data_IF_567546829397
#
_entry.id   IF_567546829397
#
_cell.length_a   1.000
_cell.length_b   1.000
_cell.length_c   1.000
_cell.angle_alpha   90.00
_cell.angle_beta   90.00
_cell.angle_gamma   90.00
#
_symmetry.space_group_name_H-M   'P 1'
#
loop_
_entity.id
_entity.type
_entity.pdbx_description
1 polymer ?
#
# COMPACT_ATOMS: atom_id res chain seq x y z
N UNK A 1 45.88 -13.85 15.71
CA UNK A 1 44.28 -14.16 16.16
C UNK A 1 43.57 -13.14 16.21
N UNK A 2 42.44 -12.74 15.85
CA UNK A 2 41.34 -11.84 15.90
C UNK A 2 40.52 -12.62 15.98
N UNK A 3 39.77 -12.76 17.03
CA UNK A 3 38.50 -13.77 18.27
C UNK A 3 37.40 -12.58 17.01
N UNK A 4 36.36 -13.04 16.74
CA UNK A 4 34.89 -12.10 16.18
C UNK A 4 33.97 -12.32 17.61
N UNK A 5 33.38 -11.08 17.59
CA UNK A 5 32.68 -10.91 19.27
C UNK A 5 31.17 -11.08 18.61
N UNK A 6 31.06 -11.74 19.78
CA UNK A 6 29.95 -13.01 20.27
C UNK A 6 28.61 -12.47 19.98
N UNK A 7 27.62 -13.27 18.67
CA UNK A 7 26.87 -12.70 18.39
C UNK A 7 25.32 -12.69 19.52
N UNK A 8 25.53 -13.40 20.81
CA UNK A 8 24.50 -13.86 21.08
C UNK A 8 24.49 -12.26 22.34
N UNK A 9 25.68 -11.17 22.39
CA UNK A 9 25.37 -10.14 23.48
C UNK A 9 24.88 -9.24 22.77
N UNK A 10 24.88 -9.01 21.23
CA UNK A 10 24.70 -8.26 20.66
C UNK A 10 22.73 -8.35 20.02
N UNK A 11 22.38 -9.48 20.26
CA UNK A 11 21.09 -10.34 20.25
C UNK A 11 20.60 -9.37 21.74
N UNK A 12 21.02 -9.84 22.52
CA UNK A 12 20.43 -9.45 23.90
C UNK A 12 20.47 -8.16 24.12
N UNK A 13 21.06 -7.07 23.99
CA UNK A 13 21.60 -5.87 23.64
C UNK A 13 20.10 -5.33 22.80
N UNK A 14 19.58 -5.65 22.01
CA UNK A 14 18.48 -5.56 20.96
C UNK A 14 17.42 -4.96 21.42
N UNK A 15 17.11 -6.32 22.23
CA UNK A 15 16.20 -7.00 22.74
C UNK A 15 15.99 -6.00 24.16
N UNK A 16 16.35 -5.70 24.67
CA UNK A 16 16.37 -5.25 26.24
C UNK A 16 16.65 -3.20 26.20
N UNK A 17 16.85 -3.29 24.58
CA UNK A 17 16.32 -1.82 23.77
C UNK A 17 15.40 -1.59 23.60
N UNK A 18 14.60 -2.98 22.92
CA UNK A 18 13.18 -3.05 22.54
C UNK A 18 12.29 -2.85 23.69
N UNK A 19 12.67 -3.73 24.67
CA UNK A 19 11.63 -3.57 25.76
C UNK A 19 11.36 -2.34 26.48
N UNK A 20 12.66 -1.30 26.37
CA UNK A 20 12.41 -0.09 26.99
C UNK A 20 11.47 0.76 25.88
N UNK A 21 11.48 0.42 24.71
CA UNK A 21 11.26 1.34 24.18
C UNK A 21 9.26 0.96 23.68
N UNK A 22 9.21 -0.28 24.03
CA UNK A 22 7.43 -0.52 24.30
C UNK A 22 7.46 -0.02 25.82
N UNK A 23 8.27 0.17 26.32
CA UNK A 23 7.63 0.49 28.20
C UNK A 23 7.14 1.75 28.05
N UNK A 24 8.38 2.88 27.23
CA UNK A 24 8.09 4.26 27.45
C UNK A 24 7.32 4.57 26.66
N UNK A 25 6.20 4.01 25.67
CA UNK A 25 5.51 4.20 24.42
C UNK A 25 6.06 5.02 23.16
N UNK A 26 7.33 4.78 23.20
CA UNK A 26 7.78 5.37 22.22
C UNK A 26 8.39 4.14 21.37
N UNK A 27 7.19 3.71 21.23
CA UNK A 27 7.50 2.02 19.64
C UNK A 27 6.21 2.32 19.12
N UNK A 28 5.75 3.08 18.59
CA UNK A 28 5.62 3.05 16.74
C UNK A 28 4.58 1.79 15.63
N UNK A 29 4.26 2.28 15.05
CA UNK A 29 3.20 1.50 14.40
C UNK A 29 3.29 0.60 13.80
N UNK A 30 3.01 -0.91 13.89
CA UNK A 30 3.69 -1.79 13.51
C UNK A 30 5.05 -2.17 13.45
N UNK A 31 5.83 -1.79 12.25
CA UNK A 31 7.01 -2.53 11.60
C UNK A 31 8.10 -1.70 11.83
N UNK A 32 8.23 -0.96 13.72
CA UNK A 32 8.97 0.37 13.95
C UNK A 32 8.45 1.23 12.57
N UNK A 33 7.44 1.99 12.48
CA UNK A 33 7.37 2.86 11.55
C UNK A 33 7.13 4.38 12.58
N UNK A 34 7.88 5.28 12.00
CA UNK A 34 7.59 6.38 12.25
C UNK A 34 6.64 7.38 11.95
N UNK A 35 6.10 7.49 13.00
CA UNK A 35 4.43 7.73 12.79
C UNK A 35 4.87 9.39 13.16
N UNK A 36 4.10 10.28 12.29
CA UNK A 36 3.68 11.86 12.61
C UNK A 36 2.23 12.63 12.85
N UNK A 37 2.79 13.69 14.01
CA UNK A 37 1.11 14.00 14.11
C UNK A 37 0.04 14.61 13.33
N UNK A 38 0.52 14.72 12.00
CA UNK A 38 -0.20 14.77 10.76
C UNK A 38 -0.38 13.85 9.69
N UNK A 39 0.22 12.09 10.34
CA UNK A 39 0.15 11.57 9.07
C UNK A 39 -1.43 10.93 8.96
N UNK A 40 -2.07 10.17 8.62
CA UNK A 40 -3.62 9.70 8.27
C UNK A 40 -3.39 8.12 7.94
N UNK A 41 -3.96 7.63 8.54
CA UNK A 41 -3.45 5.87 8.22
C UNK A 41 -5.21 5.55 7.39
N UNK A 42 -5.32 5.00 6.27
CA UNK A 42 -5.97 4.29 5.29
C UNK A 42 -6.04 2.77 6.33
N UNK A 43 -6.86 2.23 7.33
CA UNK A 43 -6.68 1.15 7.67
C UNK A 43 -7.50 0.16 7.15
N UNK A 44 -7.52 -0.92 7.30
CA UNK A 44 -8.76 -1.90 6.60
C UNK A 44 -8.30 -3.73 7.21
N UNK A 45 -9.05 -4.74 6.99
CA UNK A 45 -8.89 -6.27 6.52
C UNK A 45 -8.98 -5.59 5.14
N UNK A 46 -7.70 -7.31 4.54
CA UNK A 46 -7.79 -7.46 3.59
C UNK A 46 -9.09 -7.24 2.39
N UNK A 47 -9.01 -6.99 1.12
CA UNK A 47 -10.08 -7.38 0.29
C UNK A 47 -11.20 -6.47 0.28
N UNK A 48 -11.39 -5.59 1.31
CA UNK A 48 -12.27 -4.16 2.26
C UNK A 48 -12.58 -3.28 1.58
N UNK A 49 -11.95 -2.96 -0.22
CA UNK A 49 -12.20 -1.88 -1.22
C UNK A 49 -10.99 -1.17 -0.83
N UNK A 50 -9.52 -1.31 -0.32
CA UNK A 50 -8.50 -0.22 -0.49
C UNK A 50 -8.05 0.45 -1.16
N UNK A 51 -7.92 -0.37 -2.60
CA UNK A 51 -7.70 0.16 -3.89
C UNK A 51 -8.59 1.36 -4.52
N UNK A 52 -10.09 1.14 -4.35
CA UNK A 52 -11.30 1.77 -4.84
C UNK A 52 -10.85 3.11 -3.69
N UNK A 53 -10.91 3.36 -2.23
CA UNK A 53 -10.56 4.21 -1.96
C UNK A 53 -9.32 5.09 -1.80
N UNK A 54 -8.02 4.02 -2.45
CA UNK A 54 -7.32 5.41 -2.05
C UNK A 54 -7.24 5.71 -3.59
N UNK A 55 -7.86 5.36 -4.73
CA UNK A 55 -7.90 5.97 -5.88
C UNK A 55 -8.82 7.17 -6.07
N UNK A 56 -10.09 7.29 -5.09
CA UNK A 56 -10.77 8.09 -4.18
C UNK A 56 -10.32 9.11 -3.82
N UNK A 57 -9.50 9.11 -2.53
CA UNK A 57 -8.60 10.07 -2.19
C UNK A 57 -7.74 10.36 -2.74
N UNK A 58 -7.03 9.84 -3.54
CA UNK A 58 -5.37 10.40 -4.25
C UNK A 58 -6.14 11.52 -5.68
N UNK A 59 -7.50 10.99 -6.00
CA UNK A 59 -8.02 11.58 -7.07
C UNK A 59 -8.71 13.30 -6.28
N UNK A 60 -9.05 12.93 -5.18
CA UNK A 60 -9.24 14.21 -4.49
C UNK A 60 -7.74 15.14 -3.95
N UNK A 61 -6.90 14.61 -3.87
CA UNK A 61 -5.98 14.96 -3.44
C UNK A 61 -5.12 15.65 -4.54
N UNK A 62 -4.37 15.55 -5.55
CA UNK A 62 -3.89 14.84 -6.17
C UNK A 62 -4.39 15.31 -7.59
N UNK A 63 -4.99 16.64 -7.81
CA UNK A 63 -6.10 17.26 -9.05
C UNK A 63 -5.32 17.05 -10.30
N UNK A 64 -3.75 18.12 -10.36
CA UNK A 64 -2.99 18.04 -11.35
C UNK A 64 -3.00 16.76 -12.29
N UNK A 65 -3.08 15.48 -11.53
CA UNK A 65 -2.70 14.48 -12.62
C UNK A 65 -3.53 13.11 -12.39
N UNK A 66 -4.01 12.67 -12.63
CA UNK A 66 -5.13 11.46 -12.21
C UNK A 66 -4.38 9.96 -11.78
N UNK A 67 -5.05 9.47 -10.56
CA UNK A 67 -4.33 8.31 -9.86
C UNK A 67 -4.39 7.09 -11.09
N UNK A 68 -3.63 6.65 -10.91
CA UNK A 68 -3.60 5.15 -11.73
C UNK A 68 -2.64 4.11 -11.12
N UNK A 69 -2.72 2.85 -11.28
CA UNK A 69 -2.37 2.00 -10.76
C UNK A 69 -0.10 2.01 -10.30
N UNK A 70 0.32 2.85 -11.74
CA UNK A 70 1.82 3.44 -11.56
C UNK A 70 1.92 4.59 -10.50
N UNK A 71 0.93 5.13 -10.57
CA UNK A 71 1.41 6.20 -9.03
C UNK A 71 1.14 6.45 -7.78
N UNK A 72 0.10 5.57 -7.54
CA UNK A 72 -0.96 5.14 -6.36
C UNK A 72 0.26 4.69 -5.32
N UNK A 73 0.84 4.01 -5.24
CA UNK A 73 2.22 3.67 -4.58
C UNK A 73 3.02 4.49 -4.22
N UNK A 74 3.26 5.34 -4.58
CA UNK A 74 3.92 6.79 -4.58
C UNK A 74 3.41 8.27 -3.94
N UNK A 75 1.93 7.99 -3.80
CA UNK A 75 1.03 8.87 -3.56
C UNK A 75 0.38 8.88 -2.31
N UNK A 76 -0.22 7.10 -2.03
CA UNK A 76 -0.58 6.66 -1.19
C UNK A 76 0.00 5.08 -0.67
N UNK A 77 1.39 5.29 -0.08
CA UNK A 77 1.79 3.85 -0.03
C UNK A 77 1.25 3.05 0.90
N UNK A 78 1.59 1.98 0.80
CA UNK A 78 1.59 0.88 1.99
C UNK A 78 2.75 0.59 2.70
N UNK A 79 2.43 0.71 3.82
CA UNK A 79 3.55 0.65 5.13
C UNK A 79 3.92 -1.12 4.96
N UNK A 80 4.12 -2.03 3.93
CA UNK A 80 4.24 -3.01 4.12
C UNK A 80 5.89 -3.26 2.83
N UNK A 81 5.86 -2.67 1.95
CA UNK A 81 6.15 -2.70 0.47
C UNK A 81 7.37 -1.39 0.56
N UNK A 82 7.24 -0.29 1.73
CA UNK A 82 8.17 0.60 1.54
C UNK A 82 8.89 0.98 3.02
N UNK A 83 10.65 1.10 2.56
CA UNK A 83 11.14 1.12 3.65
C UNK A 83 10.83 2.34 4.56
N UNK A 84 10.88 2.68 6.18
CA UNK A 84 10.31 3.59 7.05
C UNK A 84 11.36 5.12 6.69
N UNK A 85 12.47 4.85 5.95
CA UNK A 85 13.49 6.07 5.43
C UNK A 85 12.84 6.62 4.21
N UNK A 86 11.90 5.94 3.03
CA UNK A 86 11.40 6.06 1.83
C UNK A 86 10.04 7.06 2.38
N UNK A 87 9.52 6.46 3.18
CA UNK A 87 8.59 6.97 3.96
C UNK A 87 8.16 8.47 4.89
N UNK A 88 9.48 8.41 5.60
CA UNK A 88 9.79 9.86 6.18
C UNK A 88 10.31 10.85 4.84
N UNK A 89 10.71 10.65 3.54
CA UNK A 89 11.01 11.41 2.89
C UNK A 89 9.83 11.89 1.76
N UNK A 90 8.82 11.15 2.17
CA UNK A 90 7.10 11.90 1.43
C UNK A 90 7.10 13.23 1.88
N UNK A 91 6.29 14.13 0.77
CA UNK A 91 5.31 14.96 1.65
C UNK A 91 4.56 14.96 2.25
N UNK A 92 4.61 16.12 3.37
CA UNK A 92 3.05 16.29 4.58
C UNK A 92 2.49 16.49 4.20
N UNK A 93 1.18 16.85 4.49
CA UNK A 93 0.62 15.43 5.24
C UNK A 93 0.54 14.31 4.56
N UNK A 94 1.09 12.88 5.31
CA UNK A 94 0.95 11.59 4.45
C UNK A 94 -0.44 10.87 5.01
N UNK A 95 -0.87 9.83 3.96
CA UNK A 95 -1.68 8.77 3.62
C UNK A 95 -1.09 7.73 3.77
N UNK A 96 -1.35 6.88 4.63
CA UNK A 96 -0.75 5.82 4.55
C UNK A 96 -1.46 4.66 4.84
N UNK A 97 -1.57 3.26 4.14
CA UNK A 97 -2.47 2.62 3.82
C UNK A 97 -2.04 1.27 4.88
N UNK A 98 -2.77 0.62 5.58
CA UNK A 98 -2.08 -0.42 6.74
C UNK A 98 -3.34 -1.57 6.85
N UNK A 99 -3.27 -2.68 7.27
CA UNK A 99 -4.13 -4.27 7.39
C UNK A 99 -3.49 -4.52 8.89
N UNK A 100 -2.83 -3.38 9.39
CA UNK A 100 -2.76 -3.92 10.94
C UNK A 100 -4.01 -3.34 11.75
N UNK A 101 -4.19 -3.55 12.64
CA UNK A 101 -5.41 -3.08 13.07
C UNK A 101 -5.21 -1.70 14.11
N UNK A 102 -6.53 -1.62 14.70
CA UNK A 102 -5.84 0.32 14.99
C UNK A 102 -5.02 0.23 16.13
N UNK A 103 -3.97 1.36 16.12
CA UNK A 103 -3.14 1.42 17.00
C UNK A 103 -3.09 2.81 17.76
N UNK A 104 -3.00 2.71 18.95
CA UNK A 104 -2.96 3.85 19.60
C UNK A 104 -2.14 5.44 19.14
N UNK A 105 -1.07 4.86 18.67
CA UNK A 105 -0.39 6.02 18.27
C UNK A 105 -0.66 6.51 16.69
N UNK A 106 -1.87 6.44 15.89
CA UNK A 106 -2.09 6.61 14.80
C UNK A 106 -3.19 7.85 15.18
N UNK A 107 -2.53 8.91 14.69
CA UNK A 107 -3.44 10.17 14.71
C UNK A 107 -4.40 10.45 14.13
N UNK A 108 -4.85 10.16 13.54
CA UNK A 108 -5.99 9.92 12.37
C UNK A 108 -6.51 8.54 11.78
N UNK A 109 -7.30 8.44 11.49
CA UNK A 109 -7.68 6.67 10.93
C UNK A 109 -8.74 6.97 10.31
N UNK A 110 -8.92 6.29 8.98
CA UNK A 110 -9.99 6.03 8.45
C UNK A 110 -9.92 4.17 7.90
N UNK A 111 -11.11 3.97 8.70
CA UNK A 111 -11.30 2.51 8.58
C UNK A 111 -12.01 2.47 7.58
N UNK A 112 -12.03 1.31 6.74
CA UNK A 112 -12.89 1.04 5.67
C UNK A 112 -13.71 -0.38 5.91
N UNK A 113 -14.74 -0.69 6.12
CA UNK A 113 -15.48 -1.56 6.82
C UNK A 113 -16.30 -2.47 5.38
N UNK A 114 -16.23 -3.66 4.79
CA UNK A 114 -16.98 -4.37 4.27
C UNK A 114 -17.70 -5.44 4.27
N UNK A 115 -18.71 -6.20 4.33
CA UNK A 115 -19.64 -7.10 4.75
C UNK A 115 -18.74 -8.08 4.27
N UNK A 116 -18.69 -9.14 5.58
CA UNK A 116 -17.69 -10.31 5.71
C UNK A 116 -17.98 -11.10 4.51
N UNK A 117 -19.25 -12.04 3.56
CA UNK A 117 -19.51 -12.55 3.04
C UNK A 117 -19.07 -11.95 1.69
N UNK A 118 -18.84 -10.81 1.37
CA UNK A 118 -17.87 -10.09 0.38
C UNK A 118 -16.66 -10.22 0.43
N UNK A 119 -16.11 -10.08 1.46
CA UNK A 119 -14.81 -9.97 2.12
C UNK A 119 -13.89 -11.60 1.02
N UNK A 120 -14.82 -12.77 1.98
CA UNK A 120 -14.55 -13.59 1.77
C UNK A 120 -14.60 -14.24 0.01
N UNK A 121 -15.73 -13.64 -0.66
CA UNK A 121 -15.45 -14.07 -2.25
C UNK A 121 -14.44 -13.67 -2.77
N UNK A 122 -14.01 -11.67 -2.25
CA UNK A 122 -13.00 -11.41 -2.95
C UNK A 122 -11.98 -12.05 -2.56
N UNK A 123 -11.74 -12.41 -1.15
CA UNK A 123 -10.48 -13.46 -0.84
C UNK A 123 -10.00 -14.33 -1.49
N UNK A 124 -11.33 -15.65 -2.12
CA UNK A 124 -11.38 -16.35 -2.39
C UNK A 124 -10.34 -16.35 -3.86
N UNK A 125 -11.19 -15.12 -4.66
CA UNK A 125 -10.90 -15.06 -5.97
C UNK A 125 -9.44 -14.59 -6.14
N UNK A 126 -9.12 -13.62 -5.37
CA UNK A 126 -7.27 -12.73 -5.20
C UNK A 126 -6.64 -13.98 -4.96
N UNK A 127 -7.10 -15.25 -4.44
CA UNK A 127 -6.21 -16.49 -4.11
C UNK A 127 -5.97 -17.26 -5.19
N UNK A 128 -6.76 -17.61 -6.09
CA UNK A 128 -7.14 -17.96 -7.16
C UNK A 128 -6.41 -17.34 -8.14
N UNK A 129 -6.39 -15.94 -8.45
CA UNK A 129 -5.45 -15.08 -9.36
C UNK A 129 -3.99 -15.04 -8.94
N UNK A 130 -3.70 -15.16 -7.47
CA UNK A 130 -2.28 -15.09 -7.05
C UNK A 130 -1.51 -16.24 -6.79
N UNK A 131 -2.06 -17.72 -7.64
CA UNK A 131 -2.01 -18.99 -7.79
C UNK A 131 -1.79 -20.05 -6.37
N UNK A 132 -2.49 -19.49 -5.22
CA UNK A 132 -2.00 -19.78 -3.66
C UNK A 132 -3.17 -20.72 -3.64
N UNK A 133 -4.01 -20.47 -4.46
CA UNK A 133 -5.15 -21.73 -4.19
C UNK A 133 -4.99 -22.44 -5.75
N UNK A 134 -5.53 -23.27 -6.03
CA UNK A 134 -6.17 -23.82 -7.36
C UNK A 134 -7.11 -23.14 -8.52
N UNK A 135 -7.94 -22.98 -9.39
CA UNK A 135 -8.82 -22.54 -9.88
C UNK A 135 -10.04 -22.92 -9.34
N UNK A 136 -9.96 -24.53 -9.67
CA UNK A 136 -10.95 -25.40 -9.37
C UNK A 136 -11.12 -25.90 -7.58
N UNK A 137 -10.48 -24.64 -7.23
CA UNK A 137 -10.75 -25.10 -5.39
C UNK A 137 -12.38 -24.61 -5.34
N UNK A 138 -12.92 -25.69 -4.30
CA UNK A 138 -14.28 -25.65 -4.05
C UNK A 138 -14.26 -24.44 -3.19
N UNK A 139 -15.34 -23.52 -2.95
CA UNK A 139 -15.75 -22.01 -2.23
C UNK A 139 -16.39 -22.49 -0.72
N UNK A 140 -16.95 -23.81 -0.46
CA UNK A 140 -17.49 -24.72 0.24
C UNK A 140 -16.27 -24.82 1.65
N UNK A 141 -15.35 -25.42 0.69
CA UNK A 141 -14.07 -25.60 1.63
C UNK A 141 -12.92 -24.65 1.85
N UNK A 142 -12.90 -23.57 1.05
CA UNK A 142 -12.72 -22.46 1.08
C UNK A 142 -12.92 -21.41 2.62
N UNK A 143 -14.51 -21.37 2.98
CA UNK A 143 -14.82 -20.66 3.68
C UNK A 143 -14.27 -20.90 4.90
N UNK A 144 -14.53 -22.37 5.76
CA UNK A 144 -14.09 -22.71 6.61
C UNK A 144 -12.84 -22.18 7.16
N UNK A 145 -11.95 -22.10 6.55
CA UNK A 145 -10.36 -21.70 6.65
C UNK A 145 -10.48 -20.49 6.09
N UNK A 146 -10.93 -20.19 5.54
CA UNK A 146 -10.86 -18.39 5.71
C UNK A 146 -11.52 -17.95 6.90
N UNK A 147 -12.45 -18.30 7.85
CA UNK A 147 -13.24 -17.81 9.28
C UNK A 147 -12.22 -18.03 10.02
N UNK A 148 -11.33 -19.69 9.99
CA UNK A 148 -10.30 -19.83 10.75
C UNK A 148 -8.83 -18.90 10.70
N UNK A 149 -8.90 -17.81 9.86
CA UNK A 149 -8.28 -16.57 9.18
C UNK A 149 -6.78 -18.34 9.02
N UNK A 150 -7.05 -19.56 8.04
CA UNK A 150 -5.35 -20.38 7.81
C UNK A 150 -4.99 -19.61 6.59
N UNK A 151 -5.02 -18.81 5.55
CA UNK A 151 -4.76 -18.14 4.59
C UNK A 151 -4.22 -16.46 4.78
N UNK A 152 -4.58 -16.08 6.32
CA UNK A 152 -3.95 -14.99 6.74
C UNK A 152 -3.57 -15.11 8.00
N UNK A 153 -2.66 -15.49 7.87
CA UNK A 153 -1.78 -15.42 9.68
C UNK A 153 -1.41 -14.50 9.91
N UNK A 154 -0.92 -13.43 9.05
CA UNK A 154 -0.27 -12.34 9.37
C UNK A 154 -1.39 -11.35 10.01
N UNK A 155 -2.82 -11.23 9.26
CA UNK A 155 -3.77 -10.32 9.70
C UNK A 155 -4.85 -10.77 10.69
N UNK A 156 -4.75 -11.69 10.98
CA UNK A 156 -6.06 -12.91 11.76
C UNK A 156 -7.21 -12.58 11.46
N UNK A 157 -8.37 -13.35 11.50
CA UNK A 157 -9.97 -13.63 11.53
C UNK A 157 -10.30 -12.16 11.15
N UNK A 158 -11.19 -12.25 9.89
CA UNK A 158 -11.73 -10.83 9.99
C UNK A 158 -12.66 -10.77 10.97
N UNK A 159 -13.09 -11.49 11.62
CA UNK A 159 -13.64 -11.49 13.40
C UNK A 159 -12.58 -10.57 14.07
N UNK A 160 -11.86 -11.11 14.30
CA UNK A 160 -10.53 -10.50 15.30
C UNK A 160 -10.29 -8.81 15.19
N UNK A 161 -10.63 -8.33 13.81
CA UNK A 161 -10.90 -6.82 13.47
C UNK A 161 -12.28 -5.87 14.21
N UNK A 162 -13.20 -6.49 14.20
CA UNK A 162 -14.20 -6.08 14.76
C UNK A 162 -13.97 -5.24 16.21
N UNK A 163 -12.68 -5.73 17.47
CA UNK A 163 -12.63 -5.14 18.33
C UNK A 163 -12.83 -3.46 17.71
N UNK A 164 -12.02 -3.40 16.97
CA UNK A 164 -11.77 -1.99 16.45
C UNK A 164 -12.94 -1.22 15.83
N UNK A 165 -13.92 -1.72 15.41
CA UNK A 165 -15.22 -1.35 15.11
C UNK A 165 -15.80 -0.65 16.36
N UNK A 166 -15.64 -1.75 17.91
CA UNK A 166 -15.73 -1.46 18.85
C UNK A 166 -15.07 -0.39 19.76
N UNK A 167 -13.88 -0.48 19.57
CA UNK A 167 -12.91 0.21 19.91
C UNK A 167 -12.73 2.03 19.16
N UNK A 168 -14.21 2.07 18.73
CA UNK A 168 -14.34 3.61 18.41
C UNK A 168 -14.38 4.21 19.84
N UNK A 169 -13.28 4.89 20.24
CA UNK A 169 -13.65 4.94 22.42
C UNK A 169 -13.69 6.55 22.32
N UNK A 170 -14.91 6.98 23.18
CA UNK A 170 -15.14 7.92 24.31
C UNK A 170 -14.02 9.07 24.20
N UNK A 171 -13.45 9.39 23.30
CA UNK A 171 -12.63 10.87 22.96
C UNK A 171 -12.62 11.24 21.84
N UNK A 172 -13.90 12.62 21.77
CA UNK A 172 -14.48 12.79 20.34
C UNK A 172 -13.10 13.54 19.52
N UNK A 173 -12.13 14.14 19.90
CA UNK A 173 -11.06 15.29 19.09
C UNK A 173 -9.94 14.12 18.28
N UNK A 174 -9.67 13.32 17.88
CA UNK A 174 -8.77 12.70 17.50
C UNK A 174 -9.03 11.41 16.30
N UNK A 175 -9.81 10.83 16.27
CA UNK A 175 -10.66 10.06 14.94
C UNK A 175 -11.50 10.25 14.41
N UNK A 176 -11.39 10.85 13.39
CA UNK A 176 -12.14 10.57 12.11
C UNK A 176 -12.68 9.26 11.35
N UNK A 177 -13.18 8.59 11.56
CA UNK A 177 -13.61 7.20 10.96
C UNK A 177 -14.84 7.37 10.01
N UNK A 178 -14.49 7.52 8.63
CA UNK A 178 -15.18 7.54 7.77
C UNK A 178 -15.34 6.14 7.69
N UNK A 179 -16.32 5.18 7.89
CA UNK A 179 -17.03 3.72 7.94
C UNK A 179 -17.24 3.85 6.54
N UNK A 180 -16.66 4.06 5.41
CA UNK A 180 -16.90 3.04 3.93
C UNK A 180 -17.62 2.17 3.77
N UNK A 181 -18.90 2.18 4.64
CA UNK A 181 -19.59 0.89 4.58
C UNK A 181 -20.27 1.06 2.60
N UNK A 182 -19.65 -0.26 2.24
CA UNK A 182 -20.74 -0.27 0.73
C UNK A 182 -22.11 -0.76 1.19
N UNK A 183 -23.01 0.70 1.16
CA UNK A 183 -24.77 0.45 1.91
C UNK A 183 -24.64 0.05 0.44
N UNK A 184 -25.93 -0.81 -0.01
CA UNK A 184 -26.91 -0.71 -0.91
C UNK A 184 -27.56 0.16 -0.35
N UNK A 185 -28.20 1.13 -1.02
CA UNK A 185 -29.11 1.94 -1.01
C UNK A 185 -29.22 3.86 -1.08
N UNK A 186 -28.15 3.73 -1.04
CA UNK A 186 -27.60 5.26 -1.36
C UNK A 186 -27.47 5.42 -3.17
N UNK A 187 -28.23 6.43 -3.27
CA UNK A 187 -28.52 6.75 -4.51
C UNK A 187 -26.61 7.03 -5.29
N UNK A 188 -26.17 7.44 -4.09
CA UNK A 188 -24.40 8.02 -5.26
C UNK A 188 -23.49 7.95 -3.87
N UNK A 189 -23.34 6.16 -3.82
CA UNK A 189 -22.48 5.82 -2.83
C UNK A 189 -21.13 6.54 -2.82
N UNK A 190 -20.73 7.17 -4.02
CA UNK A 190 -19.31 7.61 -4.54
C UNK A 190 -18.80 9.26 -4.16
N UNK A 191 -20.13 9.85 -4.46
CA UNK A 191 -20.22 11.06 -4.03
C UNK A 191 -20.34 11.22 -2.73
N UNK A 192 -21.21 10.30 -1.88
CA UNK A 192 -21.39 10.36 -0.62
C UNK A 192 -19.78 10.26 0.01
N UNK A 193 -19.35 9.06 -0.46
CA UNK A 193 -17.81 8.74 0.25
C UNK A 193 -16.63 9.72 0.15
N UNK A 194 -16.44 10.88 -1.31
CA UNK A 194 -15.91 11.53 -1.66
C UNK A 194 -15.96 12.70 -0.58
N UNK A 195 -17.87 13.31 -0.26
CA UNK A 195 -17.92 14.29 0.58
C UNK A 195 -16.95 13.84 1.88
N UNK A 196 -17.83 12.65 2.72
CA UNK A 196 -17.13 11.69 3.84
C UNK A 196 -16.04 12.22 3.77
N UNK A 197 -14.75 11.91 3.03
CA UNK A 197 -13.26 11.68 2.86
C UNK A 197 -12.61 13.48 3.09
N UNK A 198 -13.60 14.10 1.93
CA UNK A 198 -13.19 15.42 2.24
C UNK A 198 -13.24 15.97 3.29
N UNK A 199 -14.16 15.68 4.35
CA UNK A 199 -14.25 16.66 5.71
C UNK A 199 -13.06 15.80 6.36
N UNK A 200 -12.90 14.46 6.43
CA UNK A 200 -11.99 13.75 6.93
C UNK A 200 -10.47 13.73 6.87
N UNK A 201 -10.34 14.72 5.81
CA UNK A 201 -8.96 14.66 5.20
C UNK A 201 -8.60 16.36 5.40
N UNK A 202 -9.56 16.53 5.84
CA UNK A 202 -9.51 18.92 5.37
C UNK A 202 -9.39 19.40 4.50
N UNK A 203 -9.91 18.69 3.20
CA UNK A 203 -9.37 19.22 2.21
C UNK A 203 -10.38 20.51 1.87
N UNK A 204 -9.56 21.86 1.55
CA UNK A 204 -10.38 23.01 1.35
C UNK A 204 -11.42 22.92 0.80
N UNK A 205 -12.46 24.03 1.22
CA UNK A 205 -13.90 23.90 0.80
C UNK A 205 -13.86 24.15 -0.50
N UNK A 206 -13.23 25.17 -1.15
CA UNK A 206 -13.15 25.39 -2.76
C UNK A 206 -13.06 24.85 -3.18
N UNK A 207 -12.28 23.34 -2.61
CA UNK A 207 -11.88 22.45 -3.84
C UNK A 207 -13.09 20.97 -3.31
N UNK A 208 -14.18 21.19 -2.56
CA UNK A 208 -15.14 20.48 -2.28
C UNK A 208 -16.70 20.66 -3.18
N UNK A 209 -16.34 21.55 -4.59
CA UNK A 209 -17.51 21.88 -5.31
C UNK A 209 -18.44 20.46 -5.82
N UNK A 210 -19.54 20.84 -5.95
CA UNK A 210 -20.10 19.21 -6.60
C UNK A 210 -19.34 18.90 -7.71
N UNK A 211 -19.53 19.83 -8.64
CA UNK A 211 -18.83 19.54 -10.13
C UNK A 211 -17.55 18.85 -9.69
N UNK A 212 -16.57 19.24 -9.53
CA UNK A 212 -15.36 18.72 -9.02
C UNK A 212 -15.33 17.31 -8.16
N UNK A 213 -16.03 17.32 -7.59
CA UNK A 213 -16.19 16.05 -6.55
C UNK A 213 -16.93 15.17 -7.23
N UNK A 214 -17.58 15.25 -8.34
CA UNK A 214 -18.70 14.38 -8.95
C UNK A 214 -17.08 14.25 -10.05
N UNK A 215 -16.55 14.91 -10.76
CA UNK A 215 -15.49 14.75 -11.73
C UNK A 215 -14.40 13.40 -10.88
N UNK A 216 -14.12 13.74 -9.74
CA UNK A 216 -13.02 13.07 -8.94
C UNK A 216 -13.62 11.35 -8.65
N UNK A 217 -14.98 11.71 -8.41
CA UNK A 217 -15.58 10.50 -8.29
C UNK A 217 -15.76 9.54 -9.71
N UNK A 218 -15.71 10.14 -11.04
CA UNK A 218 -15.48 9.27 -12.35
C UNK A 218 -14.38 9.01 -12.45
N UNK A 219 -13.71 9.72 -11.87
CA UNK A 219 -12.04 9.28 -12.25
C UNK A 219 -11.82 8.14 -11.10
N UNK A 220 -12.60 7.83 -10.42
CA UNK A 220 -12.33 6.46 -9.33
C UNK A 220 -13.67 5.49 -9.64
N UNK A 221 -14.32 5.38 -10.66
CA UNK A 221 -14.91 4.38 -10.78
C UNK A 221 -14.17 2.49 -11.02
N UNK A 222 -15.30 2.08 -10.73
CA UNK A 222 -14.35 0.27 -10.74
C UNK A 222 -14.57 0.06 -12.07
N UNK A 223 -15.36 0.58 -12.95
CA UNK A 223 -15.01 0.52 -14.47
C UNK A 223 -13.75 0.96 -15.12
N UNK A 224 -13.32 2.11 -14.65
CA UNK A 224 -12.27 3.20 -15.19
C UNK A 224 -10.91 2.43 -14.45
N UNK A 225 -11.52 1.98 -13.35
CA UNK A 225 -10.12 1.43 -12.81
C UNK A 225 -9.74 -0.35 -13.53
N UNK A 226 -11.00 -1.53 -13.84
CA UNK A 226 -10.90 -2.36 -14.99
C UNK A 226 -10.22 -1.47 -15.61
N UNK A 227 -10.45 -0.79 -16.81
CA UNK A 227 -9.77 -0.55 -17.88
C UNK A 227 -8.47 0.20 -17.70
N UNK A 228 -8.06 1.03 -17.00
CA UNK A 228 -6.75 0.79 -16.10
C UNK A 228 -6.11 -0.64 -15.79
N UNK A 229 -6.21 -1.10 -15.11
CA UNK A 229 -5.95 -2.75 -15.25
C UNK A 229 -5.73 -3.30 -16.47
N UNK A 230 -6.63 -3.27 -17.17
CA UNK A 230 -6.16 -3.74 -18.32
C UNK A 230 -5.27 -2.90 -19.22
N UNK A 231 -5.37 -1.82 -19.51
CA UNK A 231 -4.52 -0.96 -20.12
C UNK A 231 -2.61 -1.67 -19.92
N UNK A 232 -2.83 -1.27 -18.14
CA UNK A 232 -1.25 -1.56 -17.80
C UNK A 232 -1.04 -3.15 -17.94
N UNK A 233 -1.95 -4.42 -18.04
CA UNK A 233 -1.64 -5.73 -18.51
C UNK A 233 -0.99 -5.76 -19.87
N UNK A 234 -1.53 -4.83 -20.96
CA UNK A 234 -1.30 -5.25 -21.99
C UNK A 234 0.29 -4.40 -22.77
N UNK A 235 0.60 -3.46 -21.93
CA UNK A 235 1.66 -2.38 -21.62
C UNK A 235 2.51 -3.84 -21.33
N UNK A 236 2.37 -4.22 -20.09
CA UNK A 236 3.39 -5.08 -19.48
C UNK A 236 3.46 -6.41 -20.64
N UNK A 237 2.72 -6.72 -20.98
CA UNK A 237 2.75 -7.88 -22.20
C UNK A 237 3.65 -7.50 -23.44
N UNK A 238 3.55 -6.46 -23.76
CA UNK A 238 3.88 -5.66 -25.03
C UNK A 238 5.88 -5.49 -25.03
N UNK A 239 6.22 -5.02 -23.48
CA UNK A 239 7.60 -5.05 -22.92
C UNK A 239 7.71 -5.98 -22.24
N UNK A 240 7.32 -7.34 -21.97
CA UNK A 240 7.90 -8.47 -21.61
C UNK A 240 6.95 -9.66 -22.55
N UNK A 241 6.87 -9.95 -23.65
CA UNK A 241 6.60 -11.01 -23.80
C UNK A 241 7.18 -12.86 -23.42
N UNK A 242 6.04 -13.27 -22.87
CA UNK A 242 6.28 -14.42 -22.70
C UNK A 242 7.50 -15.10 -23.46
N UNK A 243 8.28 -15.73 -22.75
CA UNK A 243 9.03 -17.29 -24.00
C UNK A 243 8.29 -17.51 -23.83
N UNK A 244 8.02 -18.34 -24.79
CA UNK A 244 7.33 -19.32 -25.42
C UNK A 244 8.34 -20.33 -25.74
N UNK A 245 7.78 -21.36 -25.41
CA UNK A 245 8.73 -22.28 -24.81
C UNK A 245 9.23 -23.26 -26.45
N UNK A 246 10.59 -22.91 -26.65
CA UNK A 246 11.45 -23.59 -27.38
C UNK A 246 12.16 -24.23 -26.64
N UNK A 247 13.00 -25.78 -26.62
CA UNK A 247 13.68 -25.96 -25.43
C UNK A 247 15.27 -25.46 -26.26
N UNK A 248 16.35 -24.83 -25.62
CA UNK A 248 17.57 -25.49 -25.83
C UNK A 248 18.25 -25.83 -24.60
N UNK A 249 18.97 -27.37 -24.66
CA UNK A 249 19.84 -27.65 -23.62
C UNK A 249 20.63 -27.39 -23.22
N UNK A 250 20.80 -26.28 -22.61
CA UNK A 250 22.29 -25.65 -21.92
C UNK A 250 23.60 -26.49 -21.48
N UNK A 251 23.81 -27.64 -22.51
CA UNK A 251 24.99 -28.76 -22.12
C UNK A 251 26.00 -27.50 -21.14
N UNK A 252 26.10 -28.30 -20.02
CA UNK A 252 27.77 -28.24 -18.71
C UNK A 252 28.62 -28.07 -19.60
N UNK A 253 29.30 -27.33 -19.33
CA UNK A 253 31.13 -27.76 -20.26
C UNK A 253 31.89 -26.43 -19.98
N UNK A 254 32.60 -26.29 -19.14
CA UNK A 254 34.07 -25.24 -19.72
C UNK A 254 34.21 -24.21 -18.54
N UNK A 255 34.94 -24.16 -17.59
CA UNK A 255 35.17 -23.39 -16.43
C UNK A 255 36.86 -22.88 -17.18
N UNK A 256 37.13 -21.82 -17.58
CA UNK A 256 38.33 -21.62 -18.01
C UNK A 256 38.18 -19.92 -17.76
N UNK A 257 38.54 -18.73 -16.83
CA UNK A 257 39.59 -18.74 -16.66
C UNK A 257 40.29 -17.60 -17.39
N UNK A 258 39.74 -16.62 -16.75
CA UNK A 258 40.26 -14.77 -17.66
C UNK A 258 39.88 -13.95 -16.73
N UNK A 259 40.96 -13.42 -16.25
CA UNK A 259 40.89 -11.97 -15.97
C UNK A 259 40.85 -10.70 -17.27
N UNK A 260 40.35 -9.98 -16.72
CA UNK A 260 40.85 -8.23 -17.28
C UNK A 260 40.28 -7.06 -16.32
N UNK A 261 41.01 -6.48 -16.01
CA UNK A 261 40.85 -4.92 -15.35
C UNK A 261 40.72 -3.80 -16.53
N UNK A 262 39.45 -3.29 -15.95
CA UNK A 262 39.64 -1.72 -16.55
C UNK A 262 40.20 -0.71 -16.21
N UNK A 263 41.21 -0.01 -16.52
CA UNK A 263 41.64 1.04 -16.36
C UNK A 263 40.94 2.03 -16.10
N UNK A 264 41.03 3.23 -15.03
CA UNK A 264 40.12 4.61 -15.59
C UNK A 264 40.92 5.61 -16.49
N UNK A 265 40.82 5.90 -17.38
CA UNK A 265 41.91 7.33 -17.79
C UNK A 265 40.62 8.42 -18.15
N UNK A 266 40.92 9.21 -17.50
CA UNK A 266 40.01 10.31 -17.79
C UNK A 266 40.37 11.56 -19.53
N UNK A 267 39.95 12.21 -19.47
CA UNK A 267 40.18 13.70 -20.58
C UNK A 267 39.42 14.54 -20.52
N UNK A 268 39.64 15.90 -20.01
CA UNK A 268 39.17 16.87 -19.79
C UNK A 268 38.52 17.60 -21.12
N UNK A 269 37.29 18.41 -21.41
CA UNK A 269 37.16 19.10 -22.14
C UNK A 269 35.71 20.11 -22.42
N UNK A 270 36.16 20.97 -21.84
CA UNK A 270 35.50 22.47 -21.41
C UNK A 270 35.05 22.89 -22.83
N UNK A 271 33.37 23.07 -23.45
CA UNK A 271 33.24 23.87 -23.97
C UNK A 271 33.35 25.43 -24.09
N UNK A 272 34.46 26.45 -24.47
CA UNK A 272 34.40 27.95 -24.48
C UNK A 272 33.11 28.68 -25.16
N UNK A 273 32.28 29.29 -24.53
CA UNK A 273 30.99 30.42 -24.98
C UNK A 273 32.04 30.98 -26.03
N UNK A 274 31.66 31.80 -27.10
CA UNK A 274 31.93 32.36 -28.04
C UNK A 274 30.28 33.76 -28.53
N UNK A 275 31.02 34.70 -27.92
CA UNK A 275 30.00 35.67 -28.05
C UNK A 275 30.54 36.14 -29.53
N UNK A 276 29.69 36.88 -30.14
CA UNK A 276 29.86 37.98 -31.45
C UNK A 276 28.64 38.48 -31.81
N UNK A 277 28.21 39.71 -31.67
CA UNK A 277 27.40 40.52 -32.79
C UNK A 277 27.73 40.43 -33.78
N UNK A 278 26.88 40.69 -34.87
CA UNK A 278 26.30 41.59 -35.64
C UNK A 278 24.60 41.74 -36.02
#
# INVERSE_FOLDING_TARGET
MKRKPDGKMHRAGRVLVQAGRVLTGKQMAGRNLTVFPDDVFLTSYPRSGNTWTRFLIGNLIYQDEPVTFANIESRLPEIYFNSDHYLRSLPRPRILKSHECFQPQYPRVIYIVRDPRDVAVSFYHHNVKAGNIADDYPMEAFIPRFIAAEFDARWGSWSDKRPELACTPRKPSRLHSASLRNHEGEFDPGTAACLRLSRTLRIPQDRQQPGETATRRDLSTPERMRDLEKAQHTLRQAFHPKREGGGLEVNTLGRVGGQHRISLGGAHGTPRLRTGGH
#
